data_IF_159881920625
#
_entry.id   IF_159881920625
#
_cell.length_a   1.000
_cell.length_b   1.000
_cell.length_c   1.000
_cell.angle_alpha   90.00
_cell.angle_beta   90.00
_cell.angle_gamma   90.00
#
_symmetry.space_group_name_H-M   'P 1'
#
loop_
_entity.id
_entity.type
_entity.pdbx_description
1 polymer ?
#
# COMPACT_ATOMS: atom_id res chain seq x y z
N UNK A 1 3.17 26.62 2.80
CA UNK A 1 3.17 27.77 1.20
C UNK A 1 2.39 26.27 0.41
N UNK A 2 2.83 25.02 0.05
CA UNK A 2 2.14 24.32 -0.87
C UNK A 2 0.85 23.57 -0.38
N UNK A 3 0.40 23.81 0.93
CA UNK A 3 -0.77 22.96 1.10
C UNK A 3 -1.82 23.46 0.54
N UNK A 4 -1.85 24.39 0.20
CA UNK A 4 -3.10 24.98 -0.16
C UNK A 4 -3.16 25.23 -1.86
N UNK A 5 -2.13 24.76 -2.58
CA UNK A 5 -2.41 24.44 -3.88
C UNK A 5 -3.15 23.65 -4.39
N UNK A 6 -3.62 24.10 -5.71
CA UNK A 6 -4.36 22.91 -6.42
C UNK A 6 -3.22 21.84 -7.50
N UNK A 7 -3.28 21.01 -7.79
CA UNK A 7 -2.88 19.83 -8.40
C UNK A 7 -1.69 20.58 -9.52
N UNK A 8 -2.50 21.49 -10.60
CA UNK A 8 -1.30 22.07 -11.14
C UNK A 8 -0.45 23.28 -11.15
N UNK A 9 -0.66 23.98 -9.53
CA UNK A 9 0.03 24.70 -8.88
C UNK A 9 1.38 24.11 -8.17
N UNK A 10 0.86 22.88 -7.78
CA UNK A 10 2.03 22.40 -6.99
C UNK A 10 2.45 21.50 -8.11
N UNK A 11 2.59 21.21 -9.61
CA UNK A 11 3.19 20.91 -10.76
C UNK A 11 3.85 22.01 -10.92
N UNK A 12 3.40 22.95 -11.23
CA UNK A 12 4.32 24.22 -11.46
C UNK A 12 5.59 24.84 -10.44
N UNK A 13 5.11 25.00 -9.39
CA UNK A 13 6.22 25.20 -8.16
C UNK A 13 6.97 23.70 -8.00
N UNK A 14 6.64 22.23 -8.11
CA UNK A 14 7.10 21.27 -8.01
C UNK A 14 8.72 21.39 -9.49
N UNK A 15 8.34 22.04 -10.65
CA UNK A 15 9.41 22.24 -11.43
C UNK A 15 9.89 23.18 -11.09
N UNK A 16 9.46 24.68 -10.50
CA UNK A 16 10.54 25.48 -10.71
C UNK A 16 11.55 25.02 -9.14
N UNK A 17 11.28 25.01 -8.07
CA UNK A 17 11.89 24.50 -7.05
C UNK A 17 13.56 23.43 -7.71
N UNK A 18 13.42 22.95 -8.93
CA UNK A 18 14.45 21.83 -9.17
C UNK A 18 14.34 21.05 -8.26
N UNK A 19 13.34 19.97 -7.92
CA UNK A 19 13.05 18.72 -7.46
C UNK A 19 13.40 18.17 -8.36
N UNK A 20 14.29 16.69 -7.71
CA UNK A 20 13.82 15.22 -8.34
C UNK A 20 12.46 14.67 -9.15
N UNK A 21 13.03 13.99 -10.02
CA UNK A 21 11.29 13.04 -10.76
C UNK A 21 10.75 12.43 -9.74
N UNK A 22 11.55 11.73 -8.44
CA UNK A 22 11.02 11.04 -7.80
C UNK A 22 9.98 11.86 -6.53
N UNK A 23 11.07 13.02 -6.54
CA UNK A 23 10.15 14.00 -5.06
C UNK A 23 8.97 14.68 -5.92
N UNK A 24 8.83 15.21 -7.02
CA UNK A 24 7.99 15.48 -7.62
C UNK A 24 6.57 14.97 -8.07
N UNK A 25 7.17 13.25 -8.11
CA UNK A 25 6.36 12.53 -8.02
C UNK A 25 5.90 12.15 -7.10
N UNK A 26 6.27 12.09 -5.94
CA UNK A 26 5.45 12.40 -4.57
C UNK A 26 4.76 13.05 -3.96
N UNK A 27 5.06 14.73 -4.72
CA UNK A 27 4.11 15.41 -4.32
C UNK A 27 3.36 15.22 -5.09
N UNK A 28 3.07 15.18 -6.03
CA UNK A 28 1.77 15.00 -7.32
C UNK A 28 0.74 13.75 -7.06
N UNK A 29 1.55 12.43 -6.38
CA UNK A 29 0.61 11.56 -6.46
C UNK A 29 -0.41 11.62 -5.08
N UNK A 30 0.80 12.62 -4.00
CA UNK A 30 -0.09 12.79 -2.32
C UNK A 30 -1.38 13.41 -3.39
N UNK A 31 -0.89 14.52 -3.82
CA UNK A 31 -1.35 15.97 -4.10
C UNK A 31 -3.16 15.25 -5.04
N UNK A 32 -3.05 14.56 -5.51
CA UNK A 32 -3.89 13.90 -6.37
C UNK A 32 -4.55 12.62 -5.62
N UNK A 33 -4.02 12.31 -4.91
CA UNK A 33 -4.81 10.94 -3.89
C UNK A 33 -5.06 11.20 -2.80
N UNK A 34 -4.38 11.80 -1.87
CA UNK A 34 -5.20 12.59 -0.84
C UNK A 34 -6.39 13.33 -0.33
N UNK A 35 -7.69 14.00 -1.39
CA UNK A 35 -8.28 14.35 -1.06
C UNK A 35 -9.69 13.04 -0.96
N UNK A 36 -9.49 12.21 -1.97
CA UNK A 36 -9.85 10.77 -1.61
C UNK A 36 -9.58 10.01 -0.43
N UNK A 37 -8.54 10.26 -0.27
CA UNK A 37 -7.91 9.39 1.20
C UNK A 37 -8.84 9.99 2.55
N UNK A 38 -8.88 11.25 2.54
CA UNK A 38 -9.60 12.08 3.71
C UNK A 38 -11.45 12.08 3.51
N UNK A 39 -11.80 11.90 2.36
CA UNK A 39 -13.23 11.52 2.25
C UNK A 39 -13.30 10.33 2.61
N UNK A 40 -12.36 9.39 2.02
CA UNK A 40 -12.61 8.00 2.50
C UNK A 40 -12.89 8.06 4.62
N UNK A 41 -11.93 9.37 5.10
CA UNK A 41 -11.80 9.00 6.49
C UNK A 41 -13.60 9.44 6.92
N UNK A 42 -13.63 10.99 6.45
CA UNK A 42 -15.14 11.45 6.41
C UNK A 42 -15.98 10.43 6.71
N UNK A 43 -15.95 9.90 5.67
CA UNK A 43 -17.53 9.17 5.81
C UNK A 43 -16.85 7.79 6.19
N UNK A 44 -15.87 7.92 6.94
CA UNK A 44 -15.90 6.84 8.12
C UNK A 44 -16.43 5.36 7.00
N UNK A 45 -15.67 5.01 6.08
CA UNK A 45 -15.48 3.69 5.31
C UNK A 45 -14.72 2.71 6.34
N UNK A 46 -15.13 1.36 5.94
CA UNK A 46 -15.12 -0.11 6.21
C UNK A 46 -12.88 0.05 6.17
N UNK A 47 -12.51 -0.24 7.17
CA UNK A 47 -10.55 0.18 7.42
C UNK A 47 -10.35 -0.75 6.94
N UNK A 48 -10.83 -1.72 5.72
CA UNK A 48 -9.88 -2.40 4.53
C UNK A 48 -10.14 -1.71 2.99
N UNK A 49 -11.60 -1.25 3.06
CA UNK A 49 -11.33 0.04 2.10
C UNK A 49 -10.28 1.51 2.16
N UNK A 50 -10.61 1.96 3.76
CA UNK A 50 -9.62 2.84 4.28
C UNK A 50 -7.99 2.51 3.87
N UNK A 51 -7.84 1.28 3.90
CA UNK A 51 -6.34 1.25 3.38
C UNK A 51 -5.89 0.64 2.27
N UNK A 52 -6.94 0.51 1.28
CA UNK A 52 -6.36 0.21 -0.19
C UNK A 52 -6.45 2.00 -0.65
N UNK A 53 -7.08 2.97 0.10
CA UNK A 53 -6.93 4.38 -0.44
C UNK A 53 -5.29 4.92 0.08
N UNK A 54 -4.99 4.44 1.60
CA UNK A 54 -3.58 4.56 2.11
C UNK A 54 -2.37 3.80 0.79
N UNK A 55 -2.51 3.10 0.46
CA UNK A 55 -1.75 2.14 -0.73
C UNK A 55 -1.46 2.91 -1.23
N UNK A 56 -2.31 3.73 -2.12
CA UNK A 56 -2.52 4.60 -3.32
C UNK A 56 -1.66 6.21 -2.83
N UNK A 57 -0.83 6.32 -1.71
CA UNK A 57 -0.61 7.32 -0.98
C UNK A 57 1.28 6.83 -1.21
N UNK A 58 1.94 7.77 -1.56
CA UNK A 58 3.57 7.55 -1.21
C UNK A 58 3.83 7.43 0.23
N UNK A 59 4.86 7.37 0.79
CA UNK A 59 5.37 7.46 2.59
C UNK A 59 5.02 8.62 2.92
N UNK A 60 5.77 9.32 2.51
CA UNK A 60 5.76 10.72 2.83
C UNK A 60 4.29 11.34 2.39
N UNK A 61 3.33 10.81 1.58
CA UNK A 61 2.19 11.73 1.74
C UNK A 61 0.96 10.91 3.02
N UNK A 62 1.79 9.72 3.68
CA UNK A 62 0.91 9.28 5.33
C UNK A 62 1.28 9.77 5.65
N UNK A 63 2.91 10.33 5.43
CA UNK A 63 3.04 10.60 7.07
C UNK A 63 2.71 12.19 7.18
N UNK A 64 2.02 12.90 5.92
CA UNK A 64 2.24 14.31 5.45
C UNK A 64 0.62 14.33 6.52
N UNK A 65 -0.60 13.11 6.27
CA UNK A 65 -1.95 12.43 6.65
C UNK A 65 -1.52 12.80 7.93
N UNK A 66 -0.83 12.16 8.48
CA UNK A 66 -0.39 11.92 9.98
C UNK A 66 -0.26 13.09 10.80
N UNK A 67 0.68 14.16 10.67
CA UNK A 67 0.78 15.12 10.85
C UNK A 67 -0.29 16.34 11.14
N UNK A 68 -0.87 16.25 9.73
CA UNK A 68 -1.87 17.19 9.53
C UNK A 68 -3.50 16.87 10.08
N UNK A 69 -3.87 15.77 9.87
CA UNK A 69 -4.69 15.42 11.14
C UNK A 69 -4.80 14.28 12.17
N UNK A 70 -4.33 14.88 12.84
CA UNK A 70 -3.86 13.94 14.20
C UNK A 70 -4.62 13.05 14.55
N UNK A 71 -6.51 13.67 14.67
CA UNK A 71 -7.63 12.67 14.93
C UNK A 71 -7.49 11.52 14.34
N UNK A 72 -7.11 11.18 13.27
CA UNK A 72 -6.87 9.92 12.50
C UNK A 72 -5.30 9.04 12.96
N UNK A 73 -4.70 9.68 13.90
CA UNK A 73 -3.32 9.03 14.10
C UNK A 73 -3.60 6.98 14.80
N UNK A 74 -4.36 6.70 15.22
CA UNK A 74 -4.80 5.31 16.12
C UNK A 74 -4.92 4.94 14.14
N UNK A 75 -5.59 5.14 13.24
CA UNK A 75 -6.04 4.09 12.16
C UNK A 75 -4.87 4.37 11.18
N UNK A 76 -4.06 5.22 11.38
CA UNK A 76 -2.50 5.18 10.51
C UNK A 76 -1.67 4.34 11.25
N UNK A 77 -1.69 4.80 12.24
CA UNK A 77 -0.29 3.72 13.20
C UNK A 77 -0.82 2.16 13.18
N UNK A 78 -2.22 2.09 12.94
CA UNK A 78 -2.78 0.53 12.90
C UNK A 78 -2.32 0.03 11.42
N UNK A 79 -2.26 1.01 10.67
CA UNK A 79 -1.71 0.89 8.91
C UNK A 79 -0.55 0.02 9.14
N UNK A 80 0.33 1.95 9.49
CA UNK A 80 1.67 0.77 9.76
C UNK A 80 2.48 -0.18 10.16
N UNK A 81 1.85 -0.46 11.43
CA UNK A 81 2.22 -1.74 12.08
C UNK A 81 1.44 -2.83 11.33
N UNK A 82 0.28 -2.87 9.88
CA UNK A 82 -0.63 -3.66 8.95
C UNK A 82 0.65 -3.94 8.48
N UNK A 83 1.39 -2.83 7.89
CA UNK A 83 2.13 -3.18 6.38
C UNK A 83 3.61 -3.70 6.94
N UNK A 84 4.04 -3.30 7.81
CA UNK A 84 5.32 -4.05 8.71
C UNK A 84 5.24 -5.47 8.87
N UNK A 85 3.93 -6.04 8.87
CA UNK A 85 3.80 -7.49 9.32
C UNK A 85 3.11 -7.86 7.92
N UNK A 86 2.73 -7.24 6.93
CA UNK A 86 2.33 -7.86 5.64
C UNK A 86 2.68 -8.83 4.81
N UNK A 87 4.62 -8.68 4.75
CA UNK A 87 4.97 -9.08 4.25
C UNK A 87 4.85 -11.01 3.98
N UNK A 88 4.88 -11.41 2.69
CA UNK A 88 4.54 -12.71 2.38
C UNK A 88 5.56 -13.59 3.35
N UNK A 89 4.98 -14.77 3.51
CA UNK A 89 5.19 -15.58 4.76
C UNK A 89 6.51 -16.65 3.30
N UNK A 90 5.57 -17.25 2.24
CA UNK A 90 6.05 -17.75 0.84
C UNK A 90 7.24 -17.10 0.71
N UNK A 91 8.07 -17.60 -0.19
CA UNK A 91 9.27 -16.87 -0.84
C UNK A 91 9.53 -17.64 -2.65
N UNK A 92 9.87 -17.22 -3.13
CA UNK A 92 10.35 -17.30 -4.43
C UNK A 92 10.62 -19.45 -4.97
N UNK A 93 11.03 -19.88 -3.69
CA UNK A 93 11.44 -21.42 -3.30
C UNK A 93 9.75 -22.01 -3.41
N UNK A 94 9.22 -21.21 -2.27
CA UNK A 94 7.99 -22.03 -2.72
C UNK A 94 6.94 -22.03 -3.58
N UNK A 95 6.84 -21.04 -4.49
CA UNK A 95 6.65 -20.30 -5.25
C UNK A 95 6.68 -21.63 -6.81
N UNK A 96 8.28 -22.04 -6.85
CA UNK A 96 9.03 -22.54 -8.03
C UNK A 96 8.67 -24.41 -7.75
N UNK A 97 8.31 -24.73 -6.11
CA UNK A 97 7.62 -25.71 -5.46
C UNK A 97 6.39 -25.60 -5.92
N UNK A 98 5.71 -25.03 -6.02
CA UNK A 98 4.40 -24.42 -6.72
C UNK A 98 4.10 -24.71 -7.81
N UNK A 99 4.66 -25.13 -8.91
CA UNK A 99 5.39 -24.79 -10.70
C UNK A 99 5.30 -23.77 -11.46
N UNK A 100 5.58 -22.50 -10.68
CA UNK A 100 6.00 -21.05 -10.70
C UNK A 100 7.35 -21.15 -11.94
N UNK A 101 7.22 -20.55 -12.36
CA UNK A 101 8.88 -20.41 -13.13
C UNK A 101 9.00 -19.32 -12.45
N UNK A 102 11.01 -19.16 -12.59
CA UNK A 102 10.82 -17.89 -11.79
C UNK A 102 10.90 -16.52 -13.06
N UNK A 103 10.73 -15.27 -12.16
CA UNK A 103 10.69 -14.61 -13.37
C UNK A 103 9.35 -13.18 -12.72
N UNK A 104 9.07 -11.96 -13.53
CA UNK A 104 8.31 -10.89 -12.82
C UNK A 104 6.76 -11.24 -12.37
N UNK A 105 6.37 -12.80 -12.47
CA UNK A 105 5.56 -13.09 -12.08
C UNK A 105 5.32 -13.56 -10.22
N UNK A 106 6.55 -13.90 -10.10
CA UNK A 106 7.21 -13.84 -8.50
C UNK A 106 6.47 -12.35 -7.76
N UNK A 107 7.38 -11.54 -8.36
CA UNK A 107 7.17 -10.09 -8.10
C UNK A 107 5.05 -10.12 -8.16
N UNK A 108 4.57 -10.01 -8.87
CA UNK A 108 3.55 -10.27 -8.94
C UNK A 108 2.72 -11.00 -8.08
N UNK A 109 2.55 -11.84 -7.39
CA UNK A 109 2.10 -12.71 -6.38
C UNK A 109 2.67 -12.20 -5.42
N UNK A 110 3.68 -12.07 -5.06
CA UNK A 110 4.25 -11.56 -3.31
C UNK A 110 3.51 -9.44 -3.34
N UNK A 111 3.59 -9.28 -4.54
CA UNK A 111 2.61 -7.81 -3.84
C UNK A 111 1.41 -7.99 -3.90
N UNK A 112 0.81 -8.98 -4.55
CA UNK A 112 -0.51 -9.24 -4.47
C UNK A 112 -0.91 -9.72 -3.37
N UNK A 113 -0.53 -10.58 -2.73
CA UNK A 113 0.07 -11.17 -1.40
C UNK A 113 0.07 -10.47 0.03
N UNK A 114 0.87 -9.31 -0.25
CA UNK A 114 1.14 -7.97 0.62
C UNK A 114 -0.19 -7.04 0.46
N UNK A 115 -0.70 -6.58 -0.70
CA UNK A 115 -1.92 -5.89 -0.50
C UNK A 115 -2.70 -6.65 0.23
N UNK A 116 -3.17 -7.89 0.12
CA UNK A 116 -4.25 -8.69 0.42
C UNK A 116 -4.08 -8.76 2.13
N UNK A 117 -2.85 -8.72 2.62
CA UNK A 117 -2.66 -8.74 3.70
C UNK A 117 -2.91 -7.60 4.83
N UNK A 118 -2.53 -6.17 4.06
CA UNK A 118 -2.58 -4.66 4.33
C UNK A 118 -4.18 -4.71 4.29
N UNK A 119 -4.98 -5.07 3.66
CA UNK A 119 -6.92 -4.85 3.22
C UNK A 119 -7.44 -5.82 4.12
N UNK A 120 -6.38 -6.84 5.22
CA UNK A 120 -7.19 -7.75 6.09
C UNK A 120 -7.83 -8.86 5.41
N UNK A 121 -7.82 -9.34 4.19
CA UNK A 121 -8.37 -10.41 3.28
C UNK A 121 -7.49 -11.60 3.71
N UNK A 122 -6.10 -11.39 4.12
CA UNK A 122 -4.69 -12.51 4.32
C UNK A 122 -4.57 -12.14 5.77
N UNK A 123 -4.62 -13.08 6.60
CA UNK A 123 -4.02 -13.24 8.07
C UNK A 123 -2.69 -12.77 8.14
N UNK A 124 -1.93 -11.93 9.27
CA UNK A 124 -0.54 -11.65 9.57
C UNK A 124 -0.80 -11.70 11.22
N UNK A 125 -1.38 -11.94 12.00
CA UNK A 125 -1.52 -12.20 13.40
C UNK A 125 -1.44 -13.86 13.78
N UNK A 126 -1.14 -14.83 13.05
CA UNK A 126 -1.09 -16.58 12.97
C UNK A 126 0.07 -17.05 13.24
N UNK A 127 0.33 -18.24 13.26
CA UNK A 127 1.35 -18.80 13.02
C UNK A 127 1.94 -18.89 11.98
N UNK A 128 3.71 -18.41 11.60
CA UNK A 128 3.93 -18.87 10.18
C UNK A 128 3.50 -19.73 9.47
N UNK A 129 3.80 -20.89 9.75
CA UNK A 129 2.86 -22.28 9.18
C UNK A 129 1.64 -22.01 8.28
N UNK A 130 0.26 -21.68 9.83
CA UNK A 130 -0.65 -21.25 9.24
C UNK A 130 -1.06 -20.20 7.86
N UNK A 131 -0.11 -19.29 8.54
CA UNK A 131 -0.37 -18.11 7.06
C UNK A 131 0.71 -18.52 5.89
N UNK A 132 1.39 -19.46 5.93
CA UNK A 132 1.94 -20.00 4.94
C UNK A 132 1.04 -20.68 4.09
N UNK A 133 0.53 -22.04 4.48
CA UNK A 133 -0.73 -22.41 3.97
C UNK A 133 -1.94 -21.64 3.20
N UNK A 134 -2.50 -20.40 3.78
CA UNK A 134 -3.21 -19.88 3.40
C UNK A 134 -2.85 -19.19 2.18
N UNK A 135 -1.31 -18.28 2.59
CA UNK A 135 -0.75 -17.88 1.34
C UNK A 135 -1.00 -18.74 -0.11
N UNK A 136 -0.45 -19.93 0.34
CA UNK A 136 -0.63 -20.83 -0.56
C UNK A 136 -1.97 -21.19 -1.36
N UNK A 137 -2.70 -21.72 -0.67
CA UNK A 137 -4.34 -20.97 -1.11
C UNK A 137 -4.88 -20.24 -2.16
N UNK A 138 -4.01 -18.95 -1.58
CA UNK A 138 -4.45 -17.64 -2.11
C UNK A 138 -3.69 -18.04 -3.67
N UNK A 139 -2.67 -18.25 -3.25
CA UNK A 139 -1.87 -18.46 -4.75
C UNK A 139 -2.61 -19.11 -5.80
N UNK A 140 -2.79 -20.43 -5.49
CA UNK A 140 -3.26 -21.66 -6.25
C UNK A 140 -4.40 -20.98 -6.78
N UNK A 141 -5.56 -20.48 -5.76
CA UNK A 141 -6.90 -19.88 -6.77
C UNK A 141 -6.76 -18.80 -7.75
N UNK A 142 -5.62 -17.98 -7.12
CA UNK A 142 -5.87 -16.48 -8.20
C UNK A 142 -5.17 -16.71 -9.47
N UNK A 143 -3.99 -17.53 -8.95
CA UNK A 143 -2.58 -17.42 -10.41
C UNK A 143 -2.85 -18.75 -11.34
N UNK A 144 -3.37 -18.67 -12.00
CA UNK A 144 -3.05 -19.57 -12.92
C UNK A 144 -1.18 -20.17 -13.08
N UNK A 145 -0.95 -21.39 -13.38
CA UNK A 145 0.40 -21.99 -14.07
C UNK A 145 0.13 -21.54 -15.39
N UNK A 146 1.01 -20.66 -15.59
CA UNK A 146 1.60 -20.65 -17.50
C UNK A 146 2.36 -21.55 -17.72
#
# INVERSE_FOLDING_TARGET
MIKNLNYMQSEDVARRMVLTREERKVILETKKHLPKVLQALRKNYPLDYIYRYFTLLPEQGIIHLEVSNPRWENIIATFHRRKNKARAVINGENLKKLGFKPGPIYKKILERIYQEKIVGNLPINLPKKKIKEKEIKFVTKHFALA
#
